data_IF_208178855482
#
_entry.id   IF_208178855482
#
_cell.length_a   1.000
_cell.length_b   1.000
_cell.length_c   1.000
_cell.angle_alpha   90.00
_cell.angle_beta   90.00
_cell.angle_gamma   90.00
#
_symmetry.space_group_name_H-M   'P 1'
#
loop_
_entity.id
_entity.type
_entity.pdbx_description
1 polymer ?
#
# COMPACT_ATOMS: atom_id res chain seq x y z
N UNK A 1 11.48 -38.85 14.42
CA UNK A 1 10.65 -38.43 13.72
C UNK A 1 10.91 -36.96 13.14
N UNK A 2 11.19 -37.08 11.85
CA UNK A 2 11.42 -35.86 11.13
C UNK A 2 10.57 -34.61 11.19
N UNK A 3 10.55 -33.98 11.73
CA UNK A 3 8.97 -33.03 11.59
C UNK A 3 9.22 -31.83 9.91
N UNK A 4 8.28 -31.91 9.53
CA UNK A 4 8.30 -31.05 7.78
C UNK A 4 8.65 -29.77 8.21
N UNK A 5 9.27 -29.30 7.33
CA UNK A 5 9.79 -27.50 7.69
C UNK A 5 8.67 -26.81 7.52
N UNK A 6 8.36 -26.20 8.66
CA UNK A 6 7.01 -25.25 8.59
C UNK A 6 7.13 -24.06 7.28
N UNK A 7 5.84 -24.01 6.77
CA UNK A 7 5.66 -22.98 6.23
C UNK A 7 6.29 -21.60 6.32
N UNK A 8 6.90 -20.85 5.35
CA UNK A 8 7.76 -19.33 5.54
C UNK A 8 6.58 -18.52 6.47
N UNK A 9 7.09 -18.28 7.76
CA UNK A 9 6.16 -16.80 8.74
C UNK A 9 6.55 -15.42 7.67
N UNK A 10 4.55 -14.70 7.29
CA UNK A 10 5.11 -13.49 6.81
C UNK A 10 3.69 -13.17 7.17
N UNK A 11 3.61 -11.37 7.49
CA UNK A 11 2.34 -10.63 7.94
C UNK A 11 2.62 -9.41 7.01
N UNK A 12 1.95 -8.82 5.30
CA UNK A 12 2.48 -7.84 5.34
C UNK A 12 1.23 -6.33 5.84
N UNK A 13 1.98 -5.83 5.41
CA UNK A 13 1.29 -4.08 6.34
C UNK A 13 0.91 -3.64 4.91
N UNK A 14 -0.02 -2.93 4.91
CA UNK A 14 -1.09 -1.81 3.57
C UNK A 14 -1.35 -0.70 4.80
N UNK A 15 -0.94 -0.07 4.25
CA UNK A 15 -1.62 1.69 4.27
C UNK A 15 -1.72 2.64 3.14
N UNK A 16 -2.36 3.86 3.89
CA UNK A 16 -2.97 4.27 2.68
C UNK A 16 -2.32 6.02 3.36
N UNK A 17 -2.07 7.05 2.48
CA UNK A 17 -1.13 8.09 3.03
C UNK A 17 -1.42 9.00 2.03
N UNK A 18 -1.28 10.20 2.23
CA UNK A 18 -1.45 11.53 1.83
C UNK A 18 -0.15 11.60 0.95
N UNK A 19 0.18 11.93 -0.18
CA UNK A 19 1.30 12.30 -1.24
C UNK A 19 1.82 13.25 -1.48
N UNK A 20 0.98 14.41 -0.42
CA UNK A 20 1.80 15.85 0.23
C UNK A 20 3.52 15.70 1.07
N UNK A 21 3.67 14.48 1.63
CA UNK A 21 4.37 14.14 2.72
C UNK A 21 4.85 12.46 2.28
N UNK A 22 4.90 12.57 0.88
CA UNK A 22 5.93 11.60 0.27
C UNK A 22 6.34 12.12 -0.88
N UNK A 23 7.90 12.28 -0.81
CA UNK A 23 8.25 12.63 -2.26
C UNK A 23 8.76 10.98 -2.83
N UNK A 24 7.97 11.08 -3.77
CA UNK A 24 7.43 9.38 -4.28
C UNK A 24 8.48 9.85 -5.55
N UNK A 25 9.02 10.93 -6.03
CA UNK A 25 10.12 11.34 -7.10
C UNK A 25 11.08 11.41 -6.35
N UNK A 26 11.84 11.36 -5.21
CA UNK A 26 13.15 11.23 -4.65
C UNK A 26 13.33 10.07 -4.63
N UNK A 27 15.03 10.14 -5.16
CA UNK A 27 15.63 8.89 -4.64
C UNK A 27 15.47 7.81 -3.00
N UNK A 28 15.47 9.11 -2.15
CA UNK A 28 15.33 8.38 -1.19
C UNK A 28 14.13 8.32 0.19
N UNK A 29 13.53 7.73 0.38
CA UNK A 29 12.84 7.76 1.97
C UNK A 29 12.45 9.26 2.16
N UNK A 30 11.39 10.00 2.66
CA UNK A 30 11.44 11.16 3.17
C UNK A 30 11.94 10.75 4.39
N UNK A 31 12.33 11.95 5.29
CA UNK A 31 12.69 12.01 7.00
C UNK A 31 11.44 10.95 7.89
N UNK A 32 10.36 11.82 7.71
CA UNK A 32 9.19 10.64 8.19
C UNK A 32 9.25 9.29 7.84
N UNK A 33 9.34 9.07 6.90
CA UNK A 33 9.64 7.55 6.46
C UNK A 33 11.22 6.57 6.70
N UNK A 34 12.16 7.27 7.08
CA UNK A 34 13.37 7.09 7.49
C UNK A 34 13.13 6.71 8.96
N UNK A 35 12.87 7.41 9.74
CA UNK A 35 12.07 7.22 11.35
C UNK A 35 11.55 6.36 11.25
N UNK A 36 10.77 5.83 10.58
CA UNK A 36 9.32 4.53 10.05
C UNK A 36 10.40 3.02 9.58
N UNK A 37 11.29 3.41 8.90
CA UNK A 37 12.04 2.63 8.05
C UNK A 37 12.69 2.43 9.48
N UNK A 38 13.30 2.81 9.82
CA UNK A 38 14.68 2.48 11.21
C UNK A 38 13.84 1.69 12.30
N UNK A 39 12.19 2.38 12.61
CA UNK A 39 11.49 1.44 13.49
C UNK A 39 11.43 -0.63 12.89
N UNK A 40 11.01 -0.22 11.89
CA UNK A 40 11.08 -1.19 10.75
C UNK A 40 12.29 -2.68 10.84
N UNK A 41 13.28 -1.67 11.05
CA UNK A 41 14.44 -2.38 11.13
C UNK A 41 14.72 -3.26 12.19
N UNK A 42 14.09 -2.41 13.36
CA UNK A 42 13.31 -3.64 14.72
C UNK A 42 12.42 -4.42 14.30
N UNK A 43 12.09 -5.38 14.00
CA UNK A 43 11.62 -6.53 13.68
C UNK A 43 9.90 -6.90 13.91
N UNK A 44 9.16 -5.53 15.22
CA UNK A 44 7.45 -5.98 15.18
C UNK A 44 6.80 -4.54 15.92
N UNK A 45 7.80 -3.56 14.86
CA UNK A 45 7.14 -2.15 14.87
C UNK A 45 6.05 -1.59 13.71
N UNK A 46 5.33 -2.17 13.85
CA UNK A 46 3.99 -1.65 12.83
C UNK A 46 4.42 0.22 13.11
N UNK A 47 4.49 0.95 11.99
CA UNK A 47 5.28 2.02 12.11
C UNK A 47 3.83 2.99 11.85
N UNK A 48 2.68 2.46 11.34
CA UNK A 48 1.63 3.01 10.90
C UNK A 48 0.53 2.11 11.85
N UNK A 49 0.55 1.33 12.94
CA UNK A 49 -0.43 0.92 13.36
C UNK A 49 -1.45 1.82 13.94
N UNK A 50 -3.13 1.62 13.71
CA UNK A 50 -3.56 2.53 14.04
C UNK A 50 -3.86 3.39 15.07
N UNK A 51 -2.22 3.39 15.49
CA UNK A 51 -1.92 4.25 16.79
C UNK A 51 -1.67 5.84 15.82
N UNK A 52 -2.73 6.94 16.35
CA UNK A 52 -2.58 7.89 16.26
C UNK A 52 -1.79 8.74 16.41
N UNK A 53 -0.95 8.32 17.03
CA UNK A 53 0.47 9.07 17.65
C UNK A 53 1.83 9.20 16.91
N UNK A 54 1.81 8.23 15.79
CA UNK A 54 2.68 8.00 14.91
C UNK A 54 2.23 9.21 13.76
N UNK A 55 1.60 9.07 13.05
CA UNK A 55 0.66 9.88 11.63
C UNK A 55 -0.22 10.08 11.34
N UNK A 56 -0.85 10.34 12.41
CA UNK A 56 -2.25 10.85 11.98
C UNK A 56 -2.31 12.39 11.07
N UNK A 57 -1.26 12.95 10.50
CA UNK A 57 -1.67 13.38 9.66
C UNK A 57 -1.08 13.02 8.18
N UNK A 58 -0.68 11.90 8.10
CA UNK A 58 -0.43 10.96 7.05
C UNK A 58 -1.01 10.17 6.76
N UNK A 59 -1.28 9.40 7.83
CA UNK A 59 -2.88 8.35 7.58
C UNK A 59 -3.90 8.99 7.03
N UNK A 60 -4.41 8.21 5.96
CA UNK A 60 -5.59 9.23 5.54
C UNK A 60 -7.07 7.69 5.65
N UNK A 61 -6.33 6.34 6.11
CA UNK A 61 -7.55 5.51 6.55
C UNK A 61 -8.67 5.83 7.46
N UNK A 62 -9.87 5.40 6.62
CA UNK A 62 -11.58 5.89 7.54
C UNK A 62 -11.42 7.68 7.59
N UNK A 63 -10.83 8.22 6.26
CA UNK A 63 -10.74 9.37 6.27
C UNK A 63 -11.66 9.74 4.73
N UNK A 64 -12.29 11.26 4.94
CA UNK A 64 -13.28 11.24 3.48
C UNK A 64 -12.23 11.71 3.00
N UNK A 65 -12.01 11.48 1.46
CA UNK A 65 -11.53 11.69 0.23
C UNK A 65 -12.50 12.77 -0.68
N UNK A 66 -11.64 13.87 -1.39
CA UNK A 66 -12.47 14.20 -2.48
C UNK A 66 -11.71 14.05 -3.89
N UNK A 67 -12.68 13.76 -5.08
CA UNK A 67 -12.18 13.86 -6.38
C UNK A 67 -11.21 14.56 -6.87
N UNK A 68 -10.17 13.92 -7.31
CA UNK A 68 -8.97 14.60 -7.41
C UNK A 68 -7.96 14.35 -6.40
N UNK A 69 -8.25 13.77 -5.37
CA UNK A 69 -7.51 13.65 -4.27
C UNK A 69 -6.39 12.79 -4.59
N UNK A 70 -4.99 12.28 -4.41
CA UNK A 70 -4.19 11.70 -4.52
C UNK A 70 -3.79 10.41 -3.50
N UNK A 71 -4.28 9.66 -3.51
CA UNK A 71 -3.64 8.48 -2.43
C UNK A 71 -2.46 7.88 -2.59
N UNK A 72 -1.83 7.48 -1.81
CA UNK A 72 -0.58 6.76 -2.13
C UNK A 72 -1.00 5.39 -1.20
N UNK A 73 -0.93 4.34 -1.59
CA UNK A 73 -1.09 3.20 -0.74
C UNK A 73 0.38 2.54 -0.70
N UNK A 74 0.57 2.42 0.76
CA UNK A 74 2.06 1.49 0.88
C UNK A 74 1.83 0.41 0.94
N UNK A 75 2.73 -0.66 0.33
CA UNK A 75 2.50 -2.36 1.01
C UNK A 75 3.57 -2.61 1.57
N UNK A 76 3.78 -3.12 2.30
CA UNK A 76 4.83 -3.60 3.07
C UNK A 76 5.08 -4.74 2.97
N UNK A 77 5.93 -5.17 2.11
CA UNK A 77 6.46 -6.95 1.38
C UNK A 77 7.40 -7.47 2.90
N UNK A 78 7.16 -8.14 3.43
CA UNK A 78 7.46 -8.59 5.28
C UNK A 78 7.98 -10.00 4.84
N UNK A 79 9.88 -9.63 4.75
CA UNK A 79 10.87 -10.84 4.98
C UNK A 79 11.12 -10.86 6.54
N UNK A 80 10.90 -10.11 7.43
CA UNK A 80 11.83 -10.40 9.12
C UNK A 80 11.45 -11.44 9.79
N UNK A 81 10.34 -12.84 8.97
CA UNK A 81 9.98 -13.65 9.91
C UNK A 81 10.71 -15.20 9.00
N UNK A 82 11.51 -15.03 7.78
CA UNK A 82 11.95 -15.72 7.48
C UNK A 82 13.05 -16.20 8.11
N UNK A 83 12.97 -17.61 8.83
CA UNK A 83 13.68 -18.43 9.60
C UNK A 83 14.87 -19.38 9.34
N UNK A 84 15.70 -20.04 9.57
CA UNK A 84 17.00 -20.77 9.39
C UNK A 84 16.14 -21.74 8.70
N UNK A 85 15.00 -22.61 9.08
CA UNK A 85 14.40 -23.54 8.50
C UNK A 85 13.70 -23.55 7.21
N UNK A 86 13.76 -22.08 6.42
CA UNK A 86 12.83 -21.80 5.29
C UNK A 86 13.67 -20.64 4.45
N UNK A 87 14.42 -20.05 4.81
CA UNK A 87 14.97 -18.98 4.38
C UNK A 87 16.35 -19.12 2.90
N UNK A 88 16.77 -20.46 3.21
CA UNK A 88 17.18 -20.78 1.89
C UNK A 88 16.70 -21.19 0.65
N UNK A 89 15.30 -21.50 1.08
CA UNK A 89 14.14 -22.52 -0.12
C UNK A 89 13.08 -21.67 -0.52
N UNK A 90 13.63 -19.95 -0.21
CA UNK A 90 12.31 -19.06 -0.70
C UNK A 90 12.85 -19.01 -2.07
N UNK A 91 11.81 -19.12 -3.18
CA UNK A 91 12.50 -18.94 -4.41
C UNK A 91 11.77 -17.69 -5.24
N UNK A 92 10.56 -16.99 -4.66
CA UNK A 92 10.19 -15.60 -4.84
C UNK A 92 9.40 -15.12 -4.06
N UNK A 93 8.88 -13.59 -4.14
CA UNK A 93 8.77 -12.90 -2.95
C UNK A 93 7.82 -11.75 -3.96
N UNK A 94 6.92 -11.43 -3.37
CA UNK A 94 5.96 -10.23 -4.47
C UNK A 94 4.57 -9.79 -3.55
N UNK A 95 4.37 -8.78 -4.43
CA UNK A 95 2.88 -8.54 -3.70
C UNK A 95 1.84 -8.57 -5.19
N UNK A 96 0.71 -7.97 -4.58
CA UNK A 96 -0.68 -8.23 -5.41
C UNK A 96 -1.71 -7.18 -5.00
N UNK A 97 -2.09 -6.25 -5.49
CA UNK A 97 -2.96 -5.46 -5.48
C UNK A 97 -4.08 -5.32 -6.10
N UNK A 98 -5.22 -5.63 -6.09
CA UNK A 98 -6.25 -5.48 -7.08
C UNK A 98 -6.99 -3.98 -6.58
N UNK A 99 -6.49 -3.35 -6.83
CA UNK A 99 -6.91 -1.50 -6.46
C UNK A 99 -8.27 -1.61 -6.95
N UNK A 100 -9.27 -0.94 -6.43
CA UNK A 100 -10.44 -0.15 -7.35
C UNK A 100 -10.63 0.54 -8.63
N UNK A 101 -9.79 0.12 -10.02
CA UNK A 101 -9.94 1.17 -11.01
C UNK A 101 -11.07 1.27 -11.68
N UNK A 102 -12.15 1.39 -11.11
CA UNK A 102 -13.75 2.01 -11.16
C UNK A 102 -13.74 3.56 -10.49
N UNK A 103 -12.82 3.57 -9.51
CA UNK A 103 -12.40 5.32 -8.39
C UNK A 103 -11.50 5.70 -8.37
N UNK A 104 -10.54 4.55 -8.77
CA UNK A 104 -9.38 5.13 -9.04
C UNK A 104 -8.21 5.26 -9.97
N UNK A 105 -7.65 6.22 -10.65
CA UNK A 105 -6.50 5.98 -11.37
C UNK A 105 -5.33 6.04 -11.29
N UNK A 106 -4.58 4.99 -11.66
CA UNK A 106 -3.04 4.33 -11.51
C UNK A 106 -2.14 4.91 -12.58
N UNK A 107 -1.05 5.46 -12.27
CA UNK A 107 0.04 5.31 -12.93
C UNK A 107 0.74 4.47 -12.77
N UNK A 108 1.18 3.41 -13.61
CA UNK A 108 2.02 2.28 -12.91
C UNK A 108 3.44 2.39 -12.96
N UNK A 109 4.19 3.12 -14.06
CA UNK A 109 5.44 4.52 -13.90
C UNK A 109 5.64 4.67 -12.67
N UNK A 110 4.68 5.20 -11.96
CA UNK A 110 5.31 5.78 -10.91
C UNK A 110 5.56 4.67 -9.16
N UNK A 111 4.79 3.82 -9.71
CA UNK A 111 4.91 2.29 -8.87
C UNK A 111 6.63 2.22 -8.14
N UNK A 112 7.12 2.66 -7.26
CA UNK A 112 8.14 2.22 -6.82
C UNK A 112 8.24 1.28 -5.49
N UNK A 113 9.60 0.77 -5.67
CA UNK A 113 9.84 0.32 -4.15
C UNK A 113 11.03 0.46 -3.37
N UNK A 114 11.13 0.55 -2.45
CA UNK A 114 12.46 0.71 -1.34
C UNK A 114 12.75 -0.33 -0.25
N UNK A 115 14.03 -0.49 0.41
CA UNK A 115 14.57 -1.20 0.94
C UNK A 115 14.27 -0.11 2.39
N UNK A 116 13.35 -0.59 3.38
CA UNK A 116 13.31 0.01 4.44
C UNK A 116 14.32 0.05 5.67
N UNK A 117 15.15 -0.71 5.00
CA UNK A 117 16.60 -0.30 6.53
C UNK A 117 17.65 0.42 5.40
N UNK A 118 17.81 0.43 4.11
CA UNK A 118 18.79 1.55 3.97
C UNK A 118 18.35 2.64 3.31
N UNK A 119 16.78 2.95 2.83
CA UNK A 119 16.02 3.56 1.83
C UNK A 119 16.43 3.92 0.47
N UNK A 120 16.91 2.67 -0.14
CA UNK A 120 17.28 2.60 -1.60
C UNK A 120 15.90 2.23 -2.05
N UNK A 121 15.90 2.88 -3.38
CA UNK A 121 15.11 2.91 -4.44
C UNK A 121 15.54 1.31 -4.81
N UNK A 122 14.89 0.22 -4.90
CA UNK A 122 15.03 -1.12 -5.47
C UNK A 122 13.98 -1.48 -6.29
N UNK A 123 13.51 -0.35 -6.94
CA UNK A 123 12.10 -0.99 -7.78
C UNK A 123 12.65 -1.58 -9.36
N UNK A 124 13.52 -1.41 -9.72
CA UNK A 124 14.36 -2.12 -10.59
C UNK A 124 14.66 -3.52 -10.27
N UNK A 125 14.86 -3.92 -9.01
CA UNK A 125 14.70 -5.50 -8.79
C UNK A 125 13.07 -6.38 -8.60
N UNK A 126 12.45 -5.65 -9.11
CA UNK A 126 10.93 -6.04 -9.62
C UNK A 126 10.30 -5.99 -10.93
N UNK A 127 9.61 -6.96 -11.29
CA UNK A 127 9.02 -6.96 -12.59
C UNK A 127 8.01 -6.40 -11.67
N UNK A 128 7.08 -5.21 -12.53
CA UNK A 128 6.05 -4.69 -11.84
C UNK A 128 5.05 -4.90 -13.37
N UNK A 129 3.67 -5.39 -13.30
CA UNK A 129 2.77 -5.29 -14.00
C UNK A 129 1.22 -5.01 -13.66
N UNK A 130 0.64 -4.76 -14.35
CA UNK A 130 -0.87 -4.63 -13.94
C UNK A 130 -1.71 -4.99 -15.20
N UNK A 131 -2.62 -5.87 -14.60
CA UNK A 131 -3.01 -6.40 -15.67
C UNK A 131 -4.60 -6.60 -14.89
N UNK A 132 -5.88 -6.16 -15.68
CA UNK A 132 -6.86 -6.23 -15.78
C UNK A 132 -7.15 -5.28 -13.74
N UNK A 133 -7.08 -4.50 -13.20
CA UNK A 133 -6.79 -3.61 -12.53
C UNK A 133 -5.90 -4.13 -11.05
N UNK A 134 -5.24 -5.46 -11.51
CA UNK A 134 -4.57 -6.24 -10.35
C UNK A 134 -3.17 -5.79 -10.58
N UNK A 135 -2.28 -5.37 -10.05
CA UNK A 135 -1.11 -4.80 -9.78
C UNK A 135 0.05 -6.01 -9.06
N UNK A 136 0.56 -6.37 -9.81
CA UNK A 136 1.47 -7.47 -9.20
C UNK A 136 3.12 -6.82 -9.25
N UNK A 137 3.82 -7.45 -8.40
CA UNK A 137 5.43 -6.79 -8.28
C UNK A 137 6.31 -8.32 -7.72
N UNK A 138 6.77 -8.53 -8.86
CA UNK A 138 7.53 -9.97 -8.09
C UNK A 138 8.93 -9.87 -8.33
N UNK A 139 9.98 -10.25 -7.69
CA UNK A 139 11.29 -10.05 -7.47
C UNK A 139 12.15 -10.80 -8.65
N UNK A 140 12.76 -10.39 -9.36
CA UNK A 140 12.98 -10.84 -10.45
C UNK A 140 14.35 -11.82 -10.65
N UNK A 141 13.70 -12.57 -11.60
CA UNK A 141 14.95 -13.90 -11.52
C UNK A 141 16.34 -13.86 -11.41
N UNK A 142 16.85 -12.83 -11.48
CA UNK A 142 18.52 -12.23 -11.94
C UNK A 142 18.48 -12.23 -10.18
N UNK A 143 17.94 -12.48 -8.81
CA UNK A 143 17.91 -12.06 -8.02
C UNK A 143 18.02 -13.92 -7.20
N UNK A 144 18.45 -14.42 -8.04
CA UNK A 144 18.39 -16.08 -7.87
C UNK A 144 19.68 -16.79 -7.36
N UNK A 145 19.63 -17.97 -7.13
CA UNK A 145 20.72 -18.83 -7.04
C UNK A 145 20.67 -20.56 -7.12
N UNK A 146 20.90 -21.17 -8.09
CA UNK A 146 20.99 -22.56 -7.75
C UNK A 146 21.32 -23.37 -6.76
N UNK A 147 20.15 -24.18 -6.17
CA UNK A 147 20.42 -24.80 -4.74
C UNK A 147 21.42 -25.96 -5.25
N UNK A 148 22.09 -26.27 -6.54
CA UNK A 148 23.19 -27.27 -6.86
C UNK A 148 22.45 -28.73 -6.92
N UNK A 149 21.31 -28.77 -7.21
CA UNK A 149 20.71 -30.09 -7.38
C UNK A 149 20.44 -30.38 -8.63
N UNK A 150 20.50 -31.79 -8.94
CA UNK A 150 19.46 -32.15 -10.39
C UNK A 150 18.85 -31.07 -11.27
N UNK A 151 17.66 -30.98 -10.28
CA UNK A 151 16.74 -30.53 -11.12
C UNK A 151 16.89 -28.39 -11.42
N UNK A 152 17.97 -28.34 -10.78
CA UNK A 152 18.64 -26.82 -11.04
C UNK A 152 18.05 -25.96 -9.92
N UNK A 153 17.15 -26.70 -9.26
CA UNK A 153 16.51 -25.80 -8.34
C UNK A 153 16.72 -23.85 -8.27
N UNK A 154 15.69 -22.92 -8.27
CA UNK A 154 16.89 -21.93 -8.08
C UNK A 154 15.75 -21.24 -6.88
N UNK A 155 16.61 -20.57 -5.92
CA UNK A 155 15.81 -19.58 -5.02
C UNK A 155 16.61 -18.26 -4.73
N UNK A 156 16.27 -17.52 -3.85
CA UNK A 156 16.47 -16.29 -3.97
C UNK A 156 18.09 -15.97 -3.00
N UNK A 157 18.97 -15.43 -3.29
CA UNK A 157 20.31 -15.12 -3.39
C UNK A 157 20.13 -14.09 -2.68
N UNK A 158 20.55 -14.33 -0.87
CA UNK A 158 20.26 -13.37 -0.14
C UNK A 158 21.59 -12.65 -0.08
N UNK A 159 22.64 -12.64 -0.87
CA UNK A 159 23.67 -11.81 -0.94
C UNK A 159 23.14 -10.61 -1.96
N UNK A 160 22.34 -10.80 -2.57
CA UNK A 160 21.63 -10.16 -3.28
C UNK A 160 20.59 -8.96 -2.93
N UNK A 161 19.76 -10.13 -2.44
CA UNK A 161 18.26 -9.35 -1.61
C UNK A 161 18.54 -9.70 -0.23
N UNK A 162 18.53 -9.19 0.55
CA UNK A 162 18.54 -9.25 2.15
C UNK A 162 17.00 -9.84 2.45
N UNK A 163 17.09 -10.69 3.35
CA UNK A 163 15.68 -10.80 4.34
C UNK A 163 16.42 -10.32 5.76
N UNK A 164 15.34 -10.62 6.33
CA UNK A 164 14.89 -9.54 7.97
C UNK A 164 14.61 -8.36 8.11
N UNK A 165 14.01 -8.11 6.93
CA UNK A 165 13.85 -6.37 6.43
C UNK A 165 12.60 -6.49 6.19
N UNK A 166 11.37 -5.25 6.07
CA UNK A 166 10.55 -4.76 5.11
C UNK A 166 10.84 -4.15 3.96
N UNK A 167 10.25 -4.44 2.90
CA UNK A 167 10.68 -3.64 1.93
C UNK A 167 8.97 -3.15 1.18
N UNK A 168 8.96 -1.81 1.22
CA UNK A 168 7.91 -0.73 0.64
C UNK A 168 7.61 -0.42 -0.62
N UNK A 169 6.46 -0.63 -1.13
CA UNK A 169 5.89 -0.52 -2.29
C UNK A 169 5.13 0.57 -1.97
N UNK A 170 5.72 1.49 -2.94
CA UNK A 170 4.10 3.34 -2.70
C UNK A 170 3.42 2.73 -4.48
N UNK A 171 2.48 3.02 -4.37
CA UNK A 171 1.16 2.73 -4.95
C UNK A 171 0.51 4.05 -5.55
N UNK A 172 0.96 5.54 -6.20
CA UNK A 172 0.23 6.79 -6.10
C UNK A 172 -1.06 6.41 -7.04
N UNK A 173 -2.02 6.58 -6.12
CA UNK A 173 -3.66 7.04 -7.12
C UNK A 173 -3.91 8.18 -6.82
N UNK A 174 -4.81 8.27 -7.85
CA UNK A 174 -5.46 9.49 -7.78
C UNK A 174 -7.24 9.18 -7.70
N UNK A 175 -8.01 9.34 -7.07
CA UNK A 175 -9.81 9.53 -6.81
C UNK A 175 -9.94 9.87 -7.88
N UNK A 176 -10.64 9.10 -8.94
CA UNK A 176 -11.76 9.68 -10.23
C UNK A 176 -12.42 10.91 -9.65
N UNK A 177 -12.52 11.44 -10.98
CA UNK A 177 -13.50 12.69 -10.91
C UNK A 177 -15.14 12.44 -11.72
N UNK A 178 -15.09 11.37 -11.48
CA UNK A 178 -16.65 10.79 -12.02
C UNK A 178 -16.73 10.13 -10.50
N UNK A 179 -16.53 9.58 -9.83
CA UNK A 179 -16.73 8.74 -8.66
C UNK A 179 -18.25 9.39 -8.05
N UNK A 180 -18.87 8.69 -7.39
CA UNK A 180 -20.21 8.96 -7.04
C UNK A 180 -20.30 9.49 -5.33
N UNK A 181 -20.97 10.42 -5.29
CA UNK A 181 -20.76 10.51 -3.64
C UNK A 181 -21.39 9.51 -2.71
N UNK A 182 -21.52 9.53 -1.67
CA UNK A 182 -21.58 7.94 -0.33
C UNK A 182 -21.06 6.93 -1.04
N UNK A 183 -20.29 6.49 -1.44
CA UNK A 183 -19.59 5.43 -1.86
C UNK A 183 -18.05 5.14 -1.33
N UNK A 184 -17.31 4.24 -0.66
CA UNK A 184 -16.38 3.59 -0.28
C UNK A 184 -15.32 3.54 -1.07
N UNK A 185 -14.16 3.85 -0.94
CA UNK A 185 -13.10 3.20 -2.16
C UNK A 185 -12.02 2.46 -0.96
N UNK A 186 -12.31 1.16 -1.02
CA UNK A 186 -11.89 -0.04 -0.60
C UNK A 186 -10.28 -0.60 -1.07
N UNK A 187 -9.08 -0.94 -0.41
CA UNK A 187 -8.22 -1.84 -0.86
C UNK A 187 -7.58 -2.59 -0.24
N UNK A 188 -7.20 -3.40 -0.51
CA UNK A 188 -6.50 -4.53 0.05
C UNK A 188 -5.37 -5.12 -0.87
N UNK A 189 -4.14 -6.12 -0.06
CA UNK A 189 -2.76 -6.40 -0.58
C UNK A 189 -2.80 -7.69 -0.24
N UNK A 190 -2.08 -8.22 -1.33
CA UNK A 190 -1.35 -9.64 -0.55
C UNK A 190 0.30 -9.71 -1.02
N UNK A 191 0.29 -10.10 0.30
CA UNK A 191 1.92 -10.76 -0.47
C UNK A 191 2.12 -12.23 -0.76
N UNK A 192 2.81 -12.51 -1.77
CA UNK A 192 2.79 -14.07 -2.09
C UNK A 192 4.19 -14.44 -2.11
N UNK A 193 4.43 -15.66 -1.90
CA UNK A 193 5.74 -16.78 -1.32
C UNK A 193 5.76 -17.64 -1.70
N UNK A 194 6.74 -17.80 -3.09
CA UNK A 194 7.33 -19.13 -3.42
C UNK A 194 8.56 -19.86 -2.67
N UNK A 195 7.90 -20.96 -2.33
CA UNK A 195 9.19 -21.51 -1.49
C UNK A 195 8.95 -22.83 -1.89
N UNK A 196 9.88 -23.69 -1.99
CA UNK A 196 10.54 -25.10 -2.28
C UNK A 196 10.12 -26.09 -0.80
N UNK A 197 9.77 -26.54 -0.71
CA UNK A 197 9.69 -27.89 0.63
C UNK A 197 10.61 -28.86 -0.16
N UNK A 198 11.65 -28.83 0.70
CA UNK A 198 12.66 -30.06 0.52
C UNK A 198 12.00 -31.52 1.01
N UNK A 199 11.25 -31.35 1.77
CA UNK A 199 10.57 -32.68 2.28
C UNK A 199 9.73 -33.34 1.30
N UNK A 200 8.87 -32.69 0.67
CA UNK A 200 7.88 -33.02 -0.17
C UNK A 200 8.58 -32.91 -1.65
N UNK A 201 9.87 -32.02 -1.99
CA UNK A 201 10.25 -31.88 -3.28
C UNK A 201 9.17 -31.25 -4.06
N UNK A 202 7.84 -30.13 -3.31
CA UNK A 202 7.05 -29.43 -4.34
C UNK A 202 7.21 -27.85 -3.88
N UNK A 203 6.81 -27.22 -4.65
CA UNK A 203 6.46 -25.61 -4.61
C UNK A 203 5.13 -25.41 -4.24
N UNK A 204 5.78 -24.62 -2.74
CA UNK A 204 4.43 -23.86 -1.99
C UNK A 204 4.03 -22.89 -2.74
N UNK A 205 2.92 -21.69 -2.27
CA UNK A 205 2.76 -21.08 -3.04
C UNK A 205 1.86 -20.10 -1.48
N UNK A 206 1.89 -20.06 -0.47
CA UNK A 206 1.51 -19.09 0.05
C UNK A 206 1.31 -17.80 0.41
N UNK A 207 -0.23 -17.11 0.38
CA UNK A 207 -0.29 -16.27 -0.09
C UNK A 207 -1.05 -15.29 1.32
N UNK A 208 -0.68 -14.33 1.54
CA UNK A 208 -1.60 -13.24 3.26
C UNK A 208 -2.33 -12.31 2.80
N UNK A 209 -2.96 -11.90 2.79
CA UNK A 209 -3.64 -10.52 2.74
C UNK A 209 -3.16 -9.40 3.89
N UNK A 210 -2.86 -8.41 3.35
CA UNK A 210 -3.05 -7.39 4.17
C UNK A 210 -4.40 -6.55 4.97
N UNK A 211 -3.92 -5.78 5.99
CA UNK A 211 -5.31 -4.81 6.42
C UNK A 211 -5.90 -4.29 5.17
N UNK A 212 -7.62 -4.36 5.07
CA UNK A 212 -7.96 -3.25 4.56
C UNK A 212 -7.87 -2.12 4.64
N UNK A 213 -7.64 -1.30 3.61
CA UNK A 213 -8.13 0.44 3.68
C UNK A 213 -9.45 0.93 3.34
N UNK A 214 -10.03 2.01 4.14
CA UNK A 214 -11.26 2.64 3.52
C UNK A 214 -11.23 3.99 3.37
N UNK A 215 -11.57 4.33 2.45
CA UNK A 215 -11.46 5.59 2.34
C UNK A 215 -12.75 6.08 1.77
N UNK A 216 -13.78 6.99 2.23
CA UNK A 216 -15.20 7.50 2.23
C UNK A 216 -15.23 8.91 0.89
N UNK A 217 -15.83 8.72 -0.40
CA UNK A 217 -16.31 9.79 -0.72
C UNK A 217 -17.69 10.77 -0.18
N UNK A 218 -17.68 11.79 -0.11
CA UNK A 218 -18.83 12.32 0.88
C UNK A 218 -20.12 12.86 -0.58
N UNK A 219 -21.09 12.79 -0.36
CA UNK A 219 -22.29 13.04 -1.43
C UNK A 219 -22.17 14.72 -1.83
N UNK A 220 -22.22 15.30 -3.08
CA UNK A 220 -22.49 16.57 -2.33
C UNK A 220 -23.81 16.66 -3.05
N UNK A 221 -23.91 17.94 -2.42
CA UNK A 221 -25.17 18.74 -2.32
C UNK A 221 -25.26 19.91 -2.67
N UNK A 222 -25.40 20.56 -4.04
CA UNK A 222 -25.82 21.55 -4.70
C UNK A 222 -27.11 22.30 -4.10
N UNK A 223 -27.45 23.19 -3.04
CA UNK A 223 -27.64 24.22 -2.84
C UNK A 223 -28.19 25.31 -3.81
N UNK A 224 -29.22 25.78 -4.07
CA UNK A 224 -29.88 27.03 -5.27
C UNK A 224 -30.52 27.36 -4.27
N UNK A 225 -30.16 28.78 -3.89
CA UNK A 225 -31.06 29.60 -3.23
C UNK A 225 -31.20 31.21 -3.77
N UNK A 226 -32.74 31.53 -4.21
CA UNK A 226 -32.90 32.75 -4.99
C UNK A 226 -33.95 33.52 -4.02
N UNK A 227 -33.16 34.78 -3.58
CA UNK A 227 -33.90 35.87 -2.89
C UNK A 227 -34.25 36.90 -3.50
N UNK A 228 -35.83 36.91 -3.48
CA UNK A 228 -36.15 38.36 -4.00
C UNK A 228 -36.72 39.32 -3.55
N UNK A 229 -36.45 40.71 -3.28
CA UNK A 229 -37.05 41.91 -2.36
C UNK A 229 -37.76 42.27 -3.29
N UNK A 230 -39.07 42.88 -2.85
CA UNK A 230 -40.51 43.55 -3.60
C UNK A 230 -39.78 45.14 -3.13
N UNK A 231 -40.20 45.61 -4.16
CA UNK A 231 -39.50 47.17 -3.84
C UNK A 231 -37.51 48.11 -4.22
N UNK A 232 -36.83 47.01 -3.99
CA UNK A 232 -35.62 47.37 -4.22
C UNK A 232 -34.83 46.60 -4.65
N UNK A 233 -33.58 46.48 -5.49
CA UNK A 233 -32.49 45.49 -5.42
C UNK A 233 -31.80 45.12 -4.34
N UNK A 234 -31.30 43.71 -4.67
CA UNK A 234 -30.42 43.31 -3.38
C UNK A 234 -29.46 43.82 -3.43
N UNK A 235 -28.30 44.47 -2.05
CA UNK A 235 -27.37 44.53 -1.95
C UNK A 235 -26.48 43.22 -1.80
N UNK A 236 -25.04 43.49 -2.56
CA UNK A 236 -23.99 42.04 -2.11
C UNK A 236 -23.77 42.05 -0.34
N UNK A 237 -24.10 40.81 0.20
CA UNK A 237 -23.63 40.46 1.57
C UNK A 237 -24.82 41.28 2.40
N UNK A 238 -26.00 41.34 1.82
CA UNK A 238 -27.01 41.72 2.82
C UNK A 238 -28.21 40.68 3.50
N UNK A 239 -27.22 39.38 3.18
CA UNK A 239 -28.61 38.50 3.76
C UNK A 239 -27.32 37.05 3.81
N UNK A 240 -27.02 36.24 5.18
CA UNK A 240 -26.76 35.30 5.12
C UNK A 240 -27.47 33.41 5.41
N UNK A 241 -27.20 32.92 4.62
CA UNK A 241 -27.96 31.75 4.81
C UNK A 241 -26.68 30.77 5.65
N UNK A 242 -27.66 29.77 6.57
CA UNK A 242 -27.24 28.92 7.53
C UNK A 242 -27.72 27.35 6.76
N UNK A 243 -26.56 26.95 6.72
CA UNK A 243 -27.24 25.39 6.40
C UNK A 243 -27.01 24.49 7.77
N UNK A 244 -28.28 24.22 8.53
CA UNK A 244 -28.37 23.44 9.24
C UNK A 244 -28.52 21.96 8.68
N UNK A 245 -28.55 21.15 9.53
CA UNK A 245 -28.65 19.55 10.16
C UNK A 245 -29.92 19.29 10.78
N UNK A 246 -30.61 17.89 10.46
CA UNK A 246 -31.82 17.50 10.93
C UNK A 246 -32.00 18.04 12.69
N UNK A 247 -30.53 18.00 13.24
CA UNK A 247 -30.16 18.24 14.60
C UNK A 247 -30.11 19.57 14.64
N UNK A 248 -29.99 20.35 14.03
CA UNK A 248 -29.73 22.07 14.47
C UNK A 248 -28.20 22.16 14.05
N UNK A 249 -27.51 21.55 14.01
CA UNK A 249 -25.92 21.93 13.88
C UNK A 249 -25.48 22.27 12.27
N UNK A 250 -24.86 23.71 12.35
CA UNK A 250 -24.25 23.85 11.46
C UNK A 250 -23.12 23.49 10.93
#
# INVERSE_FOLDING_TARGET
RVTPPEEPKFQPEKYVVSEEKFDITGDKLVDDDKELADKYADTNANPYADDASNNEKQNLNTKSVERGDKLVYQVWLDTTKFDAANKDNIQSVGISDDYDETKLDLDSTKIKAYDSVTGDDITDKFDIAVNNGVITATLKAGFTKSLGDADNTQVIDTTKFAFGRYYKFDIPTTVKADVPGGVDIENTAAQVVNYYNPTTKKVETPNKPTQKRVNSVPVQVEFNFTKRLEGRELKANEFSFVLKDSTGKT
#
